data_IF_109890942865
#
_entry.id   IF_109890942865
#
_cell.length_a   1.000
_cell.length_b   1.000
_cell.length_c   1.000
_cell.angle_alpha   90.00
_cell.angle_beta   90.00
_cell.angle_gamma   90.00
#
_symmetry.space_group_name_H-M   'P 1'
#
loop_
_entity.id
_entity.type
_entity.pdbx_description
1 polymer ?
#
# COMPACT_ATOMS: atom_id res chain seq x y z
N UNK A 1 13.35 -5.37 10.71
CA UNK A 1 11.82 -4.76 10.53
C UNK A 1 12.44 -2.73 9.85
N UNK A 2 12.72 -2.86 8.93
CA UNK A 2 13.56 -1.86 8.52
C UNK A 2 12.70 -0.67 8.27
N UNK A 3 11.76 -0.31 8.40
CA UNK A 3 10.73 0.99 8.66
C UNK A 3 10.73 1.42 9.64
N UNK A 4 10.80 2.97 9.89
CA UNK A 4 10.56 3.17 11.13
C UNK A 4 9.05 3.76 11.97
N UNK A 5 8.19 2.69 11.08
CA UNK A 5 6.44 2.67 11.53
C UNK A 5 5.86 1.49 11.92
N UNK A 6 5.16 2.29 13.27
CA UNK A 6 4.87 0.46 13.93
C UNK A 6 3.83 -0.27 13.70
N UNK A 7 3.92 -1.58 14.08
CA UNK A 7 3.13 -2.32 13.57
C UNK A 7 1.98 -2.98 14.09
N UNK A 8 0.78 -2.57 14.23
CA UNK A 8 -0.35 -3.28 15.23
C UNK A 8 0.07 -4.78 15.03
N UNK A 9 -0.11 -5.47 16.17
CA UNK A 9 0.59 -6.71 17.01
C UNK A 9 -0.83 -7.37 17.40
N UNK A 10 -2.13 -7.00 17.26
CA UNK A 10 -3.43 -7.18 17.63
C UNK A 10 -3.72 -8.36 16.77
N UNK A 11 -4.51 -9.31 17.39
CA UNK A 11 -5.34 -10.29 16.43
C UNK A 11 -6.71 -10.23 16.90
N UNK A 12 -7.33 -9.87 15.67
CA UNK A 12 -9.03 -10.15 15.57
C UNK A 12 -9.32 -11.71 15.19
N UNK A 13 -10.56 -12.02 16.21
CA UNK A 13 -10.91 -13.53 16.11
C UNK A 13 -12.54 -13.74 16.15
N UNK A 14 -12.99 -14.16 14.89
CA UNK A 14 -14.01 -14.56 14.87
C UNK A 14 -14.36 -16.23 15.03
N UNK A 15 -16.22 -16.28 15.21
CA UNK A 15 -16.44 -17.70 15.52
C UNK A 15 -17.00 -18.04 14.25
N UNK A 16 -16.92 -19.48 13.90
CA UNK A 16 -18.23 -19.98 13.13
C UNK A 16 -18.61 -21.05 13.63
N UNK A 17 -19.98 -21.29 13.76
CA UNK A 17 -20.67 -22.19 14.49
C UNK A 17 -21.82 -22.49 13.38
N UNK A 18 -21.77 -23.76 13.56
CA UNK A 18 -23.14 -24.85 12.68
C UNK A 18 -24.21 -24.69 13.31
N UNK A 19 -25.40 -25.00 12.41
CA UNK A 19 -26.46 -25.07 13.14
C UNK A 19 -27.13 -26.59 13.28
N UNK A 20 -27.47 -27.18 14.42
CA UNK A 20 -28.11 -27.98 14.66
C UNK A 20 -26.72 -28.91 15.42
N UNK A 21 -25.59 -28.34 15.99
CA UNK A 21 -24.48 -28.71 16.79
C UNK A 21 -24.63 -28.84 18.41
N UNK A 22 -24.22 -29.58 19.48
CA UNK A 22 -24.45 -29.07 20.52
C UNK A 22 -24.01 -28.11 20.72
N UNK A 23 -24.34 -27.23 22.08
CA UNK A 23 -23.76 -26.32 22.62
C UNK A 23 -22.27 -26.11 23.02
N UNK A 24 -22.45 -27.66 23.58
CA UNK A 24 -21.15 -27.85 24.50
C UNK A 24 -19.76 -28.41 23.21
N UNK A 25 -20.11 -28.06 22.52
CA UNK A 25 -18.40 -29.15 21.45
C UNK A 25 -17.42 -27.90 21.37
N UNK A 26 -16.48 -27.89 22.25
CA UNK A 26 -15.08 -27.09 21.99
C UNK A 26 -14.63 -26.37 21.19
N UNK A 27 -14.40 -25.22 20.96
CA UNK A 27 -14.03 -24.55 19.54
C UNK A 27 -12.48 -24.90 19.64
N UNK A 28 -12.51 -24.48 18.24
CA UNK A 28 -11.59 -25.07 17.46
C UNK A 28 -10.13 -23.81 17.74
N UNK A 29 -9.46 -23.80 17.92
CA UNK A 29 -8.72 -22.60 17.44
C UNK A 29 -7.80 -22.47 16.55
N UNK A 30 -7.67 -21.42 15.34
CA UNK A 30 -6.53 -21.48 14.30
C UNK A 30 -5.86 -20.04 14.76
N UNK A 31 -4.22 -20.21 14.86
CA UNK A 31 -3.46 -19.29 14.61
C UNK A 31 -2.91 -18.76 13.54
N UNK A 32 -3.14 -17.34 12.77
CA UNK A 32 -2.32 -16.89 11.84
C UNK A 32 -1.28 -16.90 11.66
N UNK A 33 -0.20 -17.56 10.29
CA UNK A 33 1.02 -17.04 10.07
C UNK A 33 1.88 -16.34 11.03
N UNK A 34 2.92 -16.16 11.79
CA UNK A 34 3.82 -15.32 12.27
C UNK A 34 3.93 -13.79 11.54
N UNK A 35 3.54 -12.76 12.12
CA UNK A 35 3.67 -11.36 11.30
C UNK A 35 5.05 -11.20 10.33
N UNK A 36 6.23 -11.36 10.33
CA UNK A 36 7.16 -11.83 9.83
C UNK A 36 7.48 -12.44 8.76
N UNK A 37 6.51 -13.87 8.10
CA UNK A 37 6.56 -14.71 7.45
C UNK A 37 6.10 -14.48 6.03
N UNK A 38 7.92 -13.31 5.01
CA UNK A 38 7.63 -13.39 3.98
C UNK A 38 7.35 -14.39 2.89
N UNK A 39 7.96 -15.80 3.19
CA UNK A 39 7.37 -16.51 2.26
C UNK A 39 5.76 -17.25 2.63
N UNK A 40 5.18 -17.16 3.13
CA UNK A 40 3.66 -17.75 3.60
C UNK A 40 3.04 -16.49 2.43
N UNK A 41 3.44 -15.08 2.36
CA UNK A 41 2.82 -14.18 1.94
C UNK A 41 3.14 -14.66 0.71
N UNK A 42 4.00 -14.33 0.18
CA UNK A 42 4.51 -14.52 -1.22
C UNK A 42 3.92 -15.67 -1.91
N UNK A 43 3.85 -17.09 -1.32
CA UNK A 43 3.45 -18.06 -1.69
C UNK A 43 1.76 -17.65 -1.95
N UNK A 44 1.00 -16.97 -1.06
CA UNK A 44 -0.35 -16.45 -1.21
C UNK A 44 -0.38 -15.54 -2.18
N UNK A 45 0.19 -14.39 -2.79
CA UNK A 45 0.45 -13.45 -3.18
C UNK A 45 0.28 -14.30 -4.70
N UNK A 46 1.45 -14.97 -5.10
CA UNK A 46 1.56 -15.67 -6.16
C UNK A 46 0.60 -16.77 -7.16
N UNK A 47 0.24 -17.23 -5.78
CA UNK A 47 -1.44 -18.04 -6.49
C UNK A 47 -2.69 -16.96 -6.84
N UNK A 48 -2.89 -15.98 -6.69
CA UNK A 48 -3.91 -14.86 -7.21
C UNK A 48 -3.97 -15.12 -8.86
N UNK A 49 -4.96 -15.10 -9.68
CA UNK A 49 -4.80 -15.28 -10.85
C UNK A 49 -6.74 -14.86 -11.16
N UNK A 50 -7.13 -14.23 -12.19
CA UNK A 50 -7.98 -14.00 -12.30
C UNK A 50 -8.99 -15.20 -13.06
N UNK A 51 -10.32 -15.01 -13.11
CA UNK A 51 -11.38 -16.28 -13.55
C UNK A 51 -11.78 -16.19 -14.97
N UNK A 52 -11.10 -16.91 -15.74
CA UNK A 52 -11.43 -16.80 -17.37
C UNK A 52 -12.40 -17.51 -17.88
N UNK A 53 -13.70 -18.08 -17.62
CA UNK A 53 -14.23 -18.80 -18.54
C UNK A 53 -14.78 -17.63 -19.75
N UNK A 54 -15.47 -18.23 -20.58
CA UNK A 54 -16.31 -17.80 -22.12
C UNK A 54 -17.40 -16.78 -21.56
N UNK A 55 -18.03 -16.87 -20.21
CA UNK A 55 -18.96 -16.27 -19.98
C UNK A 55 -18.26 -14.88 -19.04
N UNK A 56 -17.18 -14.71 -18.33
CA UNK A 56 -16.26 -13.73 -17.97
C UNK A 56 -14.85 -13.93 -18.40
N UNK A 57 -14.49 -13.30 -19.32
CA UNK A 57 -13.40 -13.65 -19.84
C UNK A 57 -12.56 -12.46 -19.01
N UNK A 58 -11.57 -12.83 -18.66
CA UNK A 58 -10.21 -11.52 -18.48
C UNK A 58 -9.02 -10.84 -19.60
N UNK A 59 -10.00 -9.78 -19.54
CA UNK A 59 -9.18 -8.85 -21.17
C UNK A 59 -7.94 -8.32 -20.84
N UNK A 60 -6.98 -8.94 -20.99
CA UNK A 60 -5.59 -8.17 -20.78
C UNK A 60 -5.55 -7.33 -21.62
N UNK A 61 -4.93 -5.70 -21.65
CA UNK A 61 -4.17 -5.06 -22.53
C UNK A 61 -3.11 -5.59 -23.22
N UNK A 62 -2.98 -5.79 -24.22
CA UNK A 62 -1.90 -6.24 -24.74
C UNK A 62 -0.97 -4.89 -25.40
N UNK A 63 -1.63 -4.19 -26.12
CA UNK A 63 -0.61 -2.98 -26.49
C UNK A 63 -0.28 -2.28 -25.04
N UNK A 64 0.85 -1.74 -25.22
CA UNK A 64 1.11 -0.55 -24.19
C UNK A 64 1.72 0.39 -24.57
N UNK A 65 0.69 1.38 -23.91
CA UNK A 65 0.75 3.60 -24.57
C UNK A 65 1.74 3.84 -24.01
N UNK A 66 1.81 3.62 -22.67
CA UNK A 66 2.81 4.15 -21.34
C UNK A 66 3.09 3.06 -20.32
N UNK A 67 4.89 3.37 -20.74
CA UNK A 67 5.37 2.46 -19.58
C UNK A 67 5.92 3.75 -18.24
N UNK A 68 5.35 3.56 -17.08
CA UNK A 68 5.70 4.05 -15.34
C UNK A 68 6.47 3.06 -14.88
N UNK A 69 6.92 4.31 -13.79
CA UNK A 69 7.51 3.55 -13.24
C UNK A 69 7.93 4.00 -11.32
N UNK A 70 7.27 3.62 -10.83
CA UNK A 70 6.94 4.42 -9.59
C UNK A 70 7.78 3.87 -8.20
N UNK A 71 8.46 4.59 -7.80
CA UNK A 71 9.52 4.37 -6.41
C UNK A 71 8.38 4.66 -5.23
N UNK A 72 8.01 4.00 -4.24
CA UNK A 72 7.62 4.40 -3.23
C UNK A 72 8.53 4.33 -2.08
N UNK A 73 8.45 5.23 -1.14
CA UNK A 73 9.11 5.34 -0.27
C UNK A 73 8.25 6.36 0.86
N UNK A 74 9.70 5.72 2.24
CA UNK A 74 8.89 6.98 3.39
C UNK A 74 10.10 8.14 3.39
N UNK A 75 10.27 8.49 4.21
CA UNK A 75 10.58 9.67 4.66
C UNK A 75 10.58 10.71 5.97
N UNK A 76 11.33 11.09 6.24
CA UNK A 76 10.98 11.71 8.19
C UNK A 76 11.42 12.86 7.78
N UNK A 77 10.32 14.37 7.68
CA UNK A 77 10.87 15.36 8.23
C UNK A 77 11.18 15.63 9.56
N UNK A 78 12.11 16.73 9.62
CA UNK A 78 12.13 17.69 10.97
C UNK A 78 10.48 18.06 11.03
N UNK A 79 9.67 17.88 12.34
CA UNK A 79 8.90 18.54 12.97
C UNK A 79 9.10 18.98 14.36
N UNK A 80 9.02 20.05 14.80
CA UNK A 80 9.42 20.42 16.55
C UNK A 80 8.25 19.80 17.17
N UNK A 81 6.78 20.08 16.49
CA UNK A 81 5.86 19.75 17.59
C UNK A 81 5.29 17.96 17.24
N UNK A 82 6.34 17.28 16.58
CA UNK A 82 5.90 16.20 16.43
C UNK A 82 6.04 15.09 17.84
N UNK A 83 5.74 13.99 17.50
CA UNK A 83 5.87 13.04 18.62
C UNK A 83 7.71 12.14 18.12
N UNK A 84 8.15 12.43 18.69
CA UNK A 84 10.30 12.06 18.72
C UNK A 84 10.53 13.10 17.56
N UNK A 85 10.31 14.37 17.26
CA UNK A 85 11.08 15.19 16.82
C UNK A 85 10.38 15.22 15.07
N UNK A 86 10.05 14.33 14.46
CA UNK A 86 10.33 13.64 13.38
C UNK A 86 8.50 13.44 12.52
N UNK A 87 8.13 14.28 11.63
CA UNK A 87 7.15 13.66 10.53
C UNK A 87 7.42 12.66 9.84
N UNK A 88 6.29 11.41 9.28
CA UNK A 88 6.56 10.42 8.56
C UNK A 88 5.83 11.16 7.36
N UNK A 89 6.68 11.27 5.95
CA UNK A 89 5.73 11.43 5.17
C UNK A 89 6.01 10.02 3.90
N UNK A 90 5.31 10.25 2.97
CA UNK A 90 5.45 9.06 2.07
C UNK A 90 5.19 9.96 0.62
N UNK A 91 6.26 8.88 -0.25
CA UNK A 91 6.04 9.91 -1.70
C UNK A 91 6.24 8.98 -2.52
N UNK A 92 5.60 9.28 -3.71
CA UNK A 92 5.95 8.25 -4.68
C UNK A 92 6.69 9.08 -5.80
N UNK A 93 7.71 8.51 -6.35
CA UNK A 93 8.70 9.45 -7.63
C UNK A 93 9.15 10.57 -6.45
N UNK A 94 9.54 10.62 -5.56
CA UNK A 94 9.81 11.97 -4.56
C UNK A 94 9.03 12.67 -4.32
N UNK A 95 8.05 12.58 -4.88
CA UNK A 95 6.63 13.78 -4.57
C UNK A 95 5.68 13.14 -3.60
N UNK A 96 5.38 13.94 -2.29
CA UNK A 96 4.56 13.81 -1.44
C UNK A 96 3.18 14.45 -1.59
N UNK A 97 2.23 13.86 -1.71
CA UNK A 97 0.78 14.40 -1.75
C UNK A 97 0.47 15.15 -0.52
N UNK A 98 0.10 16.04 -0.86
CA UNK A 98 -0.52 17.48 -0.10
C UNK A 98 -2.25 17.70 -0.21
N UNK A 99 -2.91 16.68 0.36
CA UNK A 99 -4.45 16.88 0.18
C UNK A 99 -4.81 18.81 0.19
N UNK A 100 -5.04 19.13 -0.83
CA UNK A 100 -5.73 20.14 -1.54
C UNK A 100 -7.11 20.57 -0.57
N UNK A 101 -7.78 21.73 -0.48
CA UNK A 101 -8.74 22.53 0.23
C UNK A 101 -10.15 22.33 -0.62
N UNK A 102 -10.22 21.87 -2.12
CA UNK A 102 -10.60 21.83 -3.22
C UNK A 102 -10.58 20.76 -3.89
N UNK A 103 -11.40 20.01 -3.85
CA UNK A 103 -11.79 18.63 -4.67
C UNK A 103 -11.26 18.27 -6.30
N UNK A 104 -9.86 17.63 -6.12
CA UNK A 104 -9.47 17.47 -7.55
C UNK A 104 -10.51 17.28 -9.16
N UNK A 105 -11.10 16.95 -8.77
CA UNK A 105 -12.47 16.98 -9.36
C UNK A 105 -13.08 17.91 -9.83
N UNK A 106 -13.62 18.69 -8.54
CA UNK A 106 -13.90 20.31 -9.02
C UNK A 106 -13.22 20.83 -9.58
N UNK A 107 -12.01 20.63 -8.94
CA UNK A 107 -11.17 21.65 -10.05
C UNK A 107 -10.87 21.80 -11.15
N UNK A 108 -11.03 20.69 -11.58
CA UNK A 108 -10.69 19.99 -13.17
C UNK A 108 -11.54 20.22 -13.66
N UNK A 109 -12.85 20.14 -13.29
CA UNK A 109 -14.42 20.17 -14.06
C UNK A 109 -14.74 21.59 -14.24
N UNK A 110 -14.32 22.30 -13.30
CA UNK A 110 -14.24 24.35 -13.37
C UNK A 110 -13.24 24.92 -13.69
N UNK A 111 -12.35 23.81 -14.43
CA UNK A 111 -10.91 24.92 -14.65
C UNK A 111 -10.35 25.99 -13.42
N UNK A 112 -10.29 25.20 -12.49
CA UNK A 112 -9.56 26.09 -11.31
C UNK A 112 -8.17 26.24 -11.46
N UNK A 113 -7.79 26.86 -10.93
CA UNK A 113 -6.14 27.14 -11.56
C UNK A 113 -5.20 27.14 -9.77
N UNK A 114 -4.07 26.42 -9.55
CA UNK A 114 -3.52 26.35 -8.48
C UNK A 114 -4.09 25.35 -7.49
N UNK A 115 -4.99 24.44 -7.87
CA UNK A 115 -5.27 23.14 -7.33
C UNK A 115 -4.24 22.38 -7.61
N UNK A 116 -3.94 21.69 -8.20
CA UNK A 116 -2.82 20.64 -8.47
C UNK A 116 -2.27 20.93 -9.98
N UNK A 117 -1.25 20.11 -10.51
CA UNK A 117 -0.58 20.18 -11.56
C UNK A 117 -0.60 18.72 -12.24
N UNK A 118 -0.64 18.97 -13.50
CA UNK A 118 -0.30 18.17 -14.69
C UNK A 118 0.31 17.01 -15.10
N UNK A 119 1.77 17.84 -13.89
CA UNK A 119 2.95 17.18 -14.53
C UNK A 119 3.93 16.05 -13.43
N UNK A 120 2.74 15.04 -13.03
CA UNK A 120 3.19 14.07 -12.48
C UNK A 120 4.34 13.34 -12.90
N UNK A 121 5.28 13.15 -12.07
CA UNK A 121 6.79 12.24 -12.94
C UNK A 121 6.03 10.62 -13.70
N UNK A 122 6.35 10.20 -14.74
CA UNK A 122 6.25 8.84 -15.27
C UNK A 122 7.46 8.08 -14.49
N UNK A 123 8.29 8.72 -13.98
CA UNK A 123 9.34 7.45 -13.72
C UNK A 123 10.45 8.40 -12.28
N UNK A 124 11.07 7.64 -11.73
CA UNK A 124 11.81 8.95 -10.18
C UNK A 124 12.95 9.70 -11.14
N UNK A 125 12.56 10.90 -10.83
CA UNK A 125 13.76 11.48 -11.66
C UNK A 125 15.34 11.25 -11.24
N UNK A 126 15.50 10.82 -10.26
CA UNK A 126 16.98 10.30 -9.81
C UNK A 126 16.77 9.28 -10.17
N UNK A 127 17.31 8.71 -10.63
CA UNK A 127 17.55 6.59 -10.50
C UNK A 127 18.83 6.36 -9.24
N UNK A 128 18.70 5.84 -8.28
CA UNK A 128 19.54 4.54 -7.45
C UNK A 128 19.11 3.24 -7.49
N UNK A 129 20.05 2.93 -6.34
CA UNK A 129 19.75 1.51 -6.06
C UNK A 129 18.40 0.93 -4.49
N UNK A 130 16.82 0.90 -5.60
CA UNK A 130 15.65 1.63 -4.66
C UNK A 130 15.64 0.54 -3.72
N UNK A 131 16.43 -0.54 -3.53
CA UNK A 131 16.29 -1.59 -2.69
C UNK A 131 17.71 -1.97 -1.97
N UNK A 132 18.54 -0.75 -1.67
CA UNK A 132 19.86 -1.08 -1.57
C UNK A 132 19.45 -0.77 0.17
N UNK A 133 20.75 -1.07 0.71
CA UNK A 133 21.23 -0.95 2.27
C UNK A 133 20.75 0.65 2.26
N UNK A 134 20.11 0.74 3.85
CA UNK A 134 19.66 2.55 3.46
C UNK A 134 21.06 3.11 3.79
N UNK A 135 21.65 4.14 3.91
CA UNK A 135 22.40 5.05 4.13
C UNK A 135 22.45 5.58 5.60
N UNK A 136 23.62 5.38 6.67
CA UNK A 136 23.23 5.36 7.90
C UNK A 136 23.77 7.05 7.91
N UNK A 137 23.64 8.40 6.75
CA UNK A 137 23.88 9.28 7.20
C UNK A 137 22.85 10.29 7.43
N UNK A 138 22.38 10.30 8.85
CA UNK A 138 21.46 11.10 9.76
C UNK A 138 22.14 11.87 10.32
#
# INVERSE_FOLDING_TARGET
MDSPIAVDNMTVIATVQYSGTLSSTLTTITNPPAQNVTLVATKFTVSLRSLNPKKYQARVPLTIDHSLLFTVGLRINPCAICVNGGKVMANINNVTFVMPTTALLQAHYFKMKGVFTNDFPRNPQIAFHHTGTQLTNF
#
